data_IF_574006619931
#
_entry.id   IF_574006619931
#
_cell.length_a   1.000
_cell.length_b   1.000
_cell.length_c   1.000
_cell.angle_alpha   90.00
_cell.angle_beta   90.00
_cell.angle_gamma   90.00
#
_symmetry.space_group_name_H-M   'P 1'
#
loop_
_entity.id
_entity.type
_entity.pdbx_description
1 polymer ?
#
# COMPACT_ATOMS: atom_id res chain seq x y z
N UNK A 1 -25.48 -13.75 -7.76
CA UNK A 1 -25.04 -12.56 -7.51
C UNK A 1 -23.17 -12.02 -6.99
N UNK A 2 -23.03 -12.77 -6.13
CA UNK A 2 -21.89 -12.76 -5.34
C UNK A 2 -20.46 -13.65 -6.27
N UNK A 3 -20.89 -15.08 -7.06
CA UNK A 3 -19.90 -15.52 -7.91
C UNK A 3 -19.61 -14.49 -9.07
N UNK A 4 -20.35 -13.64 -9.22
CA UNK A 4 -19.87 -12.50 -10.46
C UNK A 4 -19.57 -11.22 -10.05
N UNK A 5 -19.26 -11.00 -9.09
CA UNK A 5 -18.38 -10.44 -8.41
C UNK A 5 -16.78 -10.98 -7.46
N UNK A 6 -17.04 -11.94 -7.71
CA UNK A 6 -15.72 -13.16 -7.06
C UNK A 6 -14.65 -12.91 -7.68
N UNK A 7 -14.45 -13.07 -9.33
CA UNK A 7 -13.33 -12.05 -10.07
C UNK A 7 -12.79 -10.83 -9.90
N UNK A 8 -13.96 -9.79 -9.81
CA UNK A 8 -13.79 -8.41 -9.36
C UNK A 8 -12.97 -8.10 -8.38
N UNK A 9 -13.36 -9.06 -7.21
CA UNK A 9 -12.85 -8.81 -5.76
C UNK A 9 -11.38 -9.62 -6.08
N UNK A 10 -10.89 -10.64 -6.72
CA UNK A 10 -9.80 -10.70 -6.96
C UNK A 10 -9.05 -9.93 -7.74
N UNK A 11 -9.45 -9.73 -8.19
CA UNK A 11 -9.18 -8.57 -9.49
C UNK A 11 -8.40 -7.35 -8.55
N UNK A 12 -9.08 -6.49 -7.80
CA UNK A 12 -8.90 -5.67 -6.52
C UNK A 12 -8.12 -6.10 -5.92
N UNK A 13 -8.33 -6.99 -4.73
CA UNK A 13 -7.04 -7.10 -3.96
C UNK A 13 -5.89 -7.39 -4.84
N UNK A 14 -5.69 -7.97 -5.74
CA UNK A 14 -4.43 -8.21 -6.35
C UNK A 14 -3.76 -6.83 -6.81
N UNK A 15 -4.36 -6.03 -7.54
CA UNK A 15 -4.24 -4.36 -7.59
C UNK A 15 -3.66 -4.23 -6.28
N UNK A 16 -4.85 -4.36 -5.27
CA UNK A 16 -4.37 -3.10 -3.89
C UNK A 16 -2.92 -4.06 -2.91
N UNK A 17 -2.49 -5.27 -3.48
CA UNK A 17 -1.40 -6.29 -2.87
C UNK A 17 -0.31 -5.29 -3.62
N UNK A 18 -0.17 -5.43 -4.79
CA UNK A 18 1.11 -5.04 -5.76
C UNK A 18 0.99 -2.90 -5.29
N UNK A 19 -0.04 -2.69 -5.50
CA UNK A 19 0.36 -1.02 -4.68
C UNK A 19 1.03 -0.75 -3.14
N UNK A 20 0.55 -2.00 -2.20
CA UNK A 20 1.03 -2.14 -1.12
C UNK A 20 2.27 -2.39 -1.09
N UNK A 21 2.82 -3.18 -2.02
CA UNK A 21 3.72 -3.99 -2.47
C UNK A 21 4.75 -3.03 -2.63
N UNK A 22 4.47 -2.15 -4.02
CA UNK A 22 5.34 -0.97 -4.46
C UNK A 22 5.65 0.15 -3.58
N UNK A 23 4.33 0.34 -2.59
CA UNK A 23 4.80 1.49 -1.17
C UNK A 23 5.93 0.59 -0.40
N UNK A 24 6.01 -0.63 -0.35
CA UNK A 24 7.14 -1.20 0.72
C UNK A 24 8.21 -1.06 0.25
N UNK A 25 8.62 -1.44 -0.78
CA UNK A 25 9.43 -1.59 -1.77
C UNK A 25 10.50 0.14 -2.02
N UNK A 26 9.67 0.98 -1.86
CA UNK A 26 9.85 2.34 -2.32
C UNK A 26 10.71 3.26 -1.49
N UNK A 27 9.60 3.00 0.10
CA UNK A 27 10.47 3.47 1.28
C UNK A 27 11.79 3.03 1.61
N UNK A 28 12.16 2.19 1.56
CA UNK A 28 13.51 1.90 2.32
C UNK A 28 14.46 2.71 1.16
N UNK A 29 14.42 3.33 0.07
CA UNK A 29 15.12 3.78 -1.00
C UNK A 29 15.26 4.80 -0.27
N UNK A 30 14.22 5.42 0.13
CA UNK A 30 13.73 7.09 0.47
C UNK A 30 14.58 7.39 2.12
N UNK A 31 14.72 6.13 3.05
CA UNK A 31 15.44 6.15 4.49
C UNK A 31 17.14 5.94 3.83
N UNK A 32 17.22 5.42 2.67
CA UNK A 32 19.22 5.61 2.52
C UNK A 32 19.40 6.85 2.40
N UNK A 33 18.35 6.96 1.40
CA UNK A 33 19.14 9.00 1.31
C UNK A 33 18.60 9.77 2.38
N UNK A 34 17.62 9.55 3.51
CA UNK A 34 17.37 10.33 4.33
C UNK A 34 18.91 10.26 5.45
N UNK A 35 18.97 9.17 5.82
CA UNK A 35 20.74 9.26 6.42
C UNK A 35 21.27 9.94 5.92
N UNK A 36 21.66 10.28 4.83
CA UNK A 36 22.38 11.23 4.24
C UNK A 36 22.54 12.05 4.52
N UNK A 37 21.11 13.03 4.92
CA UNK A 37 20.37 14.48 4.45
C UNK A 37 21.03 14.95 5.88
N UNK A 38 21.33 16.40 5.94
CA UNK A 38 21.79 16.91 7.41
C UNK A 38 20.68 17.28 7.68
N UNK A 39 20.34 17.06 9.09
CA UNK A 39 19.34 17.12 10.05
C UNK A 39 18.92 18.56 10.36
N UNK A 40 17.60 18.86 9.57
CA UNK A 40 17.17 20.49 9.77
C UNK A 40 17.30 20.92 8.08
N UNK A 41 17.94 20.19 7.18
CA UNK A 41 18.19 21.03 5.81
C UNK A 41 16.84 21.00 5.30
N UNK A 42 17.01 21.57 3.59
CA UNK A 42 15.57 21.62 3.13
C UNK A 42 15.12 20.05 2.52
N UNK A 43 16.49 19.41 2.55
CA UNK A 43 16.60 18.07 1.81
C UNK A 43 15.62 16.89 2.81
N UNK A 44 16.19 17.16 4.45
CA UNK A 44 15.36 16.60 4.87
C UNK A 44 13.86 16.79 5.97
N UNK A 45 13.79 17.77 5.28
CA UNK A 45 12.40 17.97 5.39
C UNK A 45 11.67 17.72 4.37
N UNK A 46 11.89 17.77 2.72
CA UNK A 46 11.53 17.22 2.03
C UNK A 46 10.82 15.83 1.70
N UNK A 47 12.60 15.17 2.24
CA UNK A 47 12.48 13.56 2.23
C UNK A 47 11.22 13.15 3.56
N UNK A 48 11.03 13.86 4.54
CA UNK A 48 10.18 13.62 5.32
C UNK A 48 8.53 13.58 4.91
N UNK A 49 8.34 14.29 4.24
CA UNK A 49 6.98 14.77 3.43
C UNK A 49 6.89 13.78 2.87
N UNK A 50 7.63 13.33 1.75
CA UNK A 50 7.57 12.51 0.64
C UNK A 50 7.34 11.27 1.56
N UNK A 51 8.03 10.32 2.74
CA UNK A 51 7.78 9.10 3.62
C UNK A 51 6.88 9.61 4.22
N UNK A 52 6.16 10.35 4.77
CA UNK A 52 4.97 10.37 4.91
C UNK A 52 3.89 10.39 4.40
N UNK A 53 3.83 11.28 3.12
CA UNK A 53 2.56 11.35 1.87
C UNK A 53 2.79 9.74 1.50
N UNK A 54 3.78 8.92 1.12
CA UNK A 54 3.94 7.49 1.05
C UNK A 54 3.26 6.70 1.98
N UNK A 55 3.11 6.73 2.84
CA UNK A 55 2.61 5.87 4.04
C UNK A 55 1.37 6.47 3.98
N UNK A 56 1.01 7.57 4.22
CA UNK A 56 -0.78 7.69 4.22
C UNK A 56 -1.40 7.92 3.52
N UNK A 57 -0.95 8.10 2.07
CA UNK A 57 -1.89 8.46 1.20
C UNK A 57 -1.70 7.06 0.01
N UNK A 58 -0.75 6.18 -0.01
CA UNK A 58 -0.33 5.11 -0.73
C UNK A 58 -0.47 4.15 0.23
N UNK A 59 0.36 4.19 0.94
CA UNK A 59 0.53 2.74 1.51
C UNK A 59 -0.58 2.37 2.39
N UNK A 60 -0.77 2.95 3.16
CA UNK A 60 -1.74 2.63 4.11
C UNK A 60 -3.23 2.32 4.10
N UNK A 61 -4.00 3.42 2.80
CA UNK A 61 -5.40 2.74 1.95
C UNK A 61 -4.70 1.45 0.93
N UNK A 62 -3.71 1.03 0.94
CA UNK A 62 -3.43 0.10 -0.39
C UNK A 62 -3.84 -1.21 0.56
N UNK A 63 -2.83 -1.20 1.58
CA UNK A 63 -2.75 -2.33 2.91
C UNK A 63 -4.31 -2.53 3.39
N UNK A 64 -5.21 -1.48 3.77
CA UNK A 64 -6.80 -1.79 4.09
C UNK A 64 -7.67 -2.08 2.74
N UNK A 65 -7.46 -1.83 1.79
CA UNK A 65 -7.98 -2.36 0.66
C UNK A 65 -7.68 -3.62 0.48
N UNK A 66 -6.18 -3.84 0.86
CA UNK A 66 -6.06 -5.61 -0.10
C UNK A 66 -6.49 -6.43 1.58
N UNK A 67 -6.26 -5.75 2.91
CA UNK A 67 -7.21 -6.64 4.09
C UNK A 67 -8.55 -6.95 3.22
N UNK A 68 -9.10 -5.46 3.25
CA UNK A 68 -10.74 -5.71 3.20
C UNK A 68 -11.24 -6.90 1.90
N UNK A 69 -10.65 -6.42 0.92
CA UNK A 69 -10.76 -7.89 -0.55
C UNK A 69 -10.19 -8.81 -0.24
N UNK A 70 -9.11 -9.14 0.73
CA UNK A 70 -8.68 -10.75 0.92
C UNK A 70 -9.86 -11.39 1.77
N UNK A 71 -10.47 -10.20 3.11
CA UNK A 71 -11.29 -11.02 3.95
C UNK A 71 -12.80 -11.31 3.35
N UNK A 72 -13.10 -10.65 2.45
CA UNK A 72 -14.17 -11.05 1.48
C UNK A 72 -13.96 -11.72 0.18
N UNK A 73 -13.21 -12.18 -0.12
CA UNK A 73 -12.85 -13.47 -0.83
C UNK A 73 -12.71 -14.62 -0.32
N UNK A 74 -11.97 -14.57 1.14
CA UNK A 74 -12.24 -15.76 2.03
C UNK A 74 -13.40 -16.05 2.37
N UNK A 75 -15.08 -15.29 2.94
CA UNK A 75 -15.70 -15.21 3.17
C UNK A 75 -16.79 -15.47 1.77
N UNK A 76 -16.67 -15.06 0.39
CA UNK A 76 -17.44 -15.20 -0.37
C UNK A 76 -16.60 -17.18 -0.98
N UNK A 77 -15.54 -17.48 -0.59
CA UNK A 77 -14.94 -18.63 -0.98
C UNK A 77 -15.61 -19.66 0.15
N UNK A 78 -15.87 -19.46 1.55
CA UNK A 78 -16.44 -20.45 2.25
C UNK A 78 -18.12 -20.20 2.15
N UNK A 79 -18.52 -19.76 1.55
CA UNK A 79 -20.51 -19.91 0.88
C UNK A 79 -20.26 -20.83 -0.10
N UNK A 80 -19.17 -21.08 -0.91
CA UNK A 80 -19.58 -21.96 -2.28
C UNK A 80 -19.42 -23.55 -1.72
#
# INVERSE_FOLDING_TARGET
MILAAYDWLRALHILSVIAWMAGLLYLPRLYVYHCGAEPGGELDRTLKLQERRLLKIIMNPAMIAAWIFGLLLVWSNAER
#
